data_IF_394224091257
#
_entry.id   IF_394224091257
#
_cell.length_a   1.000
_cell.length_b   1.000
_cell.length_c   1.000
_cell.angle_alpha   90.00
_cell.angle_beta   90.00
_cell.angle_gamma   90.00
#
_symmetry.space_group_name_H-M   'P 1'
#
loop_
_entity.id
_entity.type
_entity.pdbx_description
1 polymer ?
#
# COMPACT_ATOMS: atom_id res chain seq x y z
N UNK A 1 15.96 -7.99 32.00
CA UNK A 1 15.44 -7.52 30.98
C UNK A 1 14.53 -6.74 31.60
N UNK A 2 14.00 -5.53 31.00
CA UNK A 2 12.95 -4.14 31.26
C UNK A 2 11.67 -5.14 31.05
N UNK A 3 10.82 -4.82 32.16
CA UNK A 3 9.21 -5.70 32.04
C UNK A 3 8.04 -4.25 32.77
N UNK A 4 7.22 -4.33 31.92
CA UNK A 4 6.20 -2.98 31.79
C UNK A 4 5.24 -3.56 33.58
N UNK A 5 5.68 -2.35 34.38
CA UNK A 5 5.18 -2.52 35.84
C UNK A 5 3.78 -2.77 35.57
N UNK A 6 2.80 -2.08 34.28
CA UNK A 6 1.38 -1.90 34.42
C UNK A 6 1.23 -1.90 33.19
N UNK A 7 0.07 -2.22 32.29
CA UNK A 7 -0.68 -2.53 31.44
C UNK A 7 -0.91 -1.30 30.33
N UNK A 8 -0.56 -1.18 29.42
CA UNK A 8 -0.83 0.08 28.81
C UNK A 8 -2.64 0.07 28.93
N UNK A 9 -2.89 1.59 28.92
CA UNK A 9 -4.48 2.09 28.49
C UNK A 9 -5.02 1.17 27.42
N UNK A 10 -6.08 1.33 27.12
CA UNK A 10 -6.44 0.72 26.28
C UNK A 10 -6.83 1.59 24.64
N UNK A 11 -6.70 2.73 25.28
CA UNK A 11 -6.63 4.35 24.60
C UNK A 11 -5.48 4.39 23.54
N UNK A 12 -3.72 4.07 24.33
CA UNK A 12 -2.74 4.26 24.04
C UNK A 12 -2.56 3.03 23.28
N UNK A 13 -3.11 1.83 23.47
CA UNK A 13 -3.04 0.44 22.73
C UNK A 13 -3.43 1.15 20.98
N UNK A 14 -4.56 1.61 21.71
CA UNK A 14 -5.73 1.58 20.11
C UNK A 14 -5.12 2.59 19.33
N UNK A 15 -4.29 3.59 20.04
CA UNK A 15 -3.75 5.11 19.15
C UNK A 15 -2.90 4.21 18.31
N UNK A 16 -1.70 3.33 18.96
CA UNK A 16 -0.63 2.48 17.89
C UNK A 16 -1.00 1.90 17.26
N UNK A 17 -2.62 1.22 17.39
CA UNK A 17 -3.17 0.47 16.07
C UNK A 17 -3.16 1.24 14.81
N UNK A 18 -4.21 2.67 15.48
CA UNK A 18 -4.43 3.56 14.24
C UNK A 18 -3.15 3.74 13.24
N UNK A 19 -2.06 4.14 14.18
CA UNK A 19 -0.95 4.95 13.41
C UNK A 19 -0.19 3.38 12.39
N UNK A 20 -0.78 2.23 13.19
CA UNK A 20 0.25 0.76 11.90
C UNK A 20 -1.24 1.11 11.03
N UNK A 21 -2.28 0.87 11.20
CA UNK A 21 -3.17 0.92 9.89
C UNK A 21 -3.15 2.12 8.93
N UNK A 22 -2.44 3.62 9.28
CA UNK A 22 -2.84 4.19 8.33
C UNK A 22 -1.38 4.33 7.17
N UNK A 23 -0.76 3.57 7.94
CA UNK A 23 0.69 2.94 7.07
C UNK A 23 0.26 2.87 6.06
N UNK A 24 -1.31 1.71 6.03
CA UNK A 24 -1.54 0.58 4.56
C UNK A 24 -2.70 2.04 3.72
N UNK A 25 -3.36 2.65 4.06
CA UNK A 25 -4.08 3.25 3.75
C UNK A 25 -3.30 4.37 2.47
N UNK A 26 -2.13 4.64 3.03
CA UNK A 26 -1.15 5.78 2.59
C UNK A 26 -0.68 4.78 1.45
N UNK A 27 -0.44 3.60 1.41
CA UNK A 27 -0.14 2.62 0.42
C UNK A 27 -1.15 2.68 -0.59
N UNK A 28 -2.33 2.29 -0.20
CA UNK A 28 -3.35 1.92 -0.93
C UNK A 28 -3.38 3.45 -1.69
N UNK A 29 -3.25 4.41 -1.80
CA UNK A 29 -2.95 5.58 -2.42
C UNK A 29 -2.79 5.68 -3.39
N UNK A 30 -1.75 5.33 -2.94
CA UNK A 30 -0.50 5.25 -4.34
C UNK A 30 -0.43 4.33 -5.20
N UNK A 31 -0.96 2.82 -4.82
CA UNK A 31 -0.88 2.25 -5.42
C UNK A 31 -2.17 2.02 -6.60
N UNK A 32 -2.81 2.82 -6.18
CA UNK A 32 -4.31 3.51 -7.35
C UNK A 32 -3.37 4.26 -8.09
N UNK A 33 -3.07 5.33 -7.46
CA UNK A 33 -2.27 6.43 -8.40
C UNK A 33 -1.73 6.13 -9.23
N UNK A 34 -0.62 4.62 -9.12
CA UNK A 34 0.16 4.18 -10.15
C UNK A 34 -0.73 3.63 -11.04
N UNK A 35 -1.47 2.83 -10.51
CA UNK A 35 -2.49 1.72 -11.70
C UNK A 35 -3.29 2.73 -12.76
N UNK A 36 -3.83 4.13 -12.18
CA UNK A 36 -4.36 4.98 -12.97
C UNK A 36 -3.56 5.48 -14.05
N UNK A 37 -2.34 5.96 -13.66
CA UNK A 37 -1.15 6.33 -14.77
C UNK A 37 -0.72 5.47 -15.90
N UNK A 38 -0.73 3.92 -15.24
CA UNK A 38 -0.40 2.82 -16.02
C UNK A 38 -1.58 2.39 -16.89
N UNK A 39 -2.89 2.69 -16.35
CA UNK A 39 -4.08 2.30 -17.18
C UNK A 39 -4.36 3.71 -18.54
N UNK A 40 -3.76 4.96 -18.05
CA UNK A 40 -3.85 6.17 -19.17
C UNK A 40 -2.32 6.00 -19.80
N UNK A 41 -1.54 5.47 -19.67
CA UNK A 41 -0.31 5.19 -20.69
C UNK A 41 0.38 6.39 -20.64
N UNK A 42 0.26 6.90 -19.89
CA UNK A 42 0.70 8.41 -19.21
C UNK A 42 2.09 9.00 -18.20
N UNK A 43 2.32 7.86 -18.30
CA UNK A 43 3.52 7.28 -17.21
C UNK A 43 5.30 7.00 -17.25
N UNK A 44 6.07 8.13 -17.16
CA UNK A 44 6.89 8.53 -17.33
C UNK A 44 8.57 8.01 -17.12
N UNK A 45 8.17 6.82 -16.37
CA UNK A 45 9.38 5.78 -15.16
C UNK A 45 8.87 4.49 -15.19
N UNK A 46 7.95 4.02 -15.09
CA UNK A 46 7.53 2.86 -14.64
C UNK A 46 7.46 1.71 -16.23
N UNK A 47 8.88 0.75 -16.17
CA UNK A 47 8.67 0.28 -17.13
C UNK A 47 7.76 -0.97 -16.80
N UNK A 48 6.77 -1.24 -17.43
CA UNK A 48 5.66 -2.61 -16.84
C UNK A 48 6.04 -3.85 -18.46
N UNK A 49 6.59 -4.83 -18.05
CA UNK A 49 7.01 -6.06 -19.06
C UNK A 49 6.10 -6.29 -19.47
N UNK A 50 4.48 -6.08 -20.29
CA UNK A 50 4.33 -7.52 -20.80
C UNK A 50 4.33 -8.81 -21.23
N UNK A 51 4.91 -9.94 -20.80
CA UNK A 51 5.09 -10.76 -21.48
C UNK A 51 4.05 -11.31 -21.76
N UNK A 52 3.13 -10.86 -22.63
CA UNK A 52 1.57 -11.37 -23.58
C UNK A 52 2.73 -12.68 -24.22
N UNK A 53 2.03 -14.07 -23.89
CA UNK A 53 1.64 -14.95 -25.12
C UNK A 53 0.67 -14.24 -25.38
N UNK A 54 0.76 -13.72 -26.85
CA UNK A 54 -0.29 -13.12 -27.99
C UNK A 54 -1.47 -13.46 -27.69
N UNK A 55 -2.71 -12.73 -27.10
CA UNK A 55 -4.23 -12.83 -27.36
C UNK A 55 -4.27 -12.60 -28.81
N UNK A 56 -4.24 -13.91 -29.81
CA UNK A 56 -5.18 -13.47 -30.76
C UNK A 56 -6.42 -13.64 -31.00
N UNK A 57 -6.74 -12.47 -31.34
CA UNK A 57 -8.47 -12.39 -31.50
C UNK A 57 -8.17 -11.40 -32.53
N UNK A 58 -8.84 -11.75 -33.54
CA UNK A 58 -9.37 -10.95 -35.00
C UNK A 58 -10.29 -9.48 -34.63
#
# INVERSE_FOLDING_TARGET
MAVPKKRTSKMKTKSRQSVWMNKSNIQAQRAISLAKSLAANNGTSFVYSQNTPETSED
#
